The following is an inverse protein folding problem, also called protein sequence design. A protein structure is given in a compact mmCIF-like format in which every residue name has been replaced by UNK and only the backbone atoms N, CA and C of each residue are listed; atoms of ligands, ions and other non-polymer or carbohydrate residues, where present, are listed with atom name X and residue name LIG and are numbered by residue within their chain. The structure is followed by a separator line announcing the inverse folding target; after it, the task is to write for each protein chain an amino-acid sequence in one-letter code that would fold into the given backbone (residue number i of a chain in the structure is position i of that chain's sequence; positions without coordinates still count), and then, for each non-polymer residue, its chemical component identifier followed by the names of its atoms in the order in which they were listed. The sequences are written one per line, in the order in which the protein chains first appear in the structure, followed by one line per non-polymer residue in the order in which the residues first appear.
data_IF_407516113978
#
_entry.id   IF_407516113978
#
_cell.length_a   1.000
_cell.length_b   1.000
_cell.length_c   1.000
_cell.angle_alpha   90.00
_cell.angle_beta   90.00
_cell.angle_gamma   90.00
#
_symmetry.space_group_name_H-M   'P 1'
#
loop_
_entity.id
_entity.type
_entity.pdbx_description
1 polymer ?
#
# COMPACT_ATOMS: atom_id res chain seq x y z
N UNK A 1 -12.87 -4.60 -3.87
CA UNK A 1 -14.06 -4.26 -4.32
C UNK A 1 -14.12 -3.96 -5.45
N UNK A 2 -15.00 -4.47 -6.69
CA UNK A 2 -14.99 -4.10 -8.05
C UNK A 2 -15.94 -2.46 -8.63
N UNK A 3 -14.82 -1.78 -8.49
CA UNK A 3 -15.67 -1.06 -9.44
C UNK A 3 -16.85 -0.59 -10.04
N UNK A 4 -16.92 -1.92 -10.94
CA UNK A 4 -18.20 -1.99 -12.18
C UNK A 4 -19.31 -2.50 -11.35
N UNK A 5 -18.87 -3.43 -10.38
CA UNK A 5 -20.67 -4.04 -9.89
C UNK A 5 -21.15 -3.89 -8.13
N UNK A 6 -19.64 -3.27 -8.09
CA UNK A 6 -19.81 -2.89 -6.61
C UNK A 6 -19.30 -4.22 -5.78
N UNK A 7 -18.93 -5.54 -5.95
CA UNK A 7 -19.07 -6.73 -5.07
C UNK A 7 -17.76 -6.58 -4.87
N UNK A 8 -17.64 -7.10 -3.96
CA UNK A 8 -16.58 -7.94 -3.13
C UNK A 8 -16.11 -9.23 -3.45
N UNK A 9 -14.52 -9.17 -4.00
CA UNK A 9 -14.39 -10.36 -4.69
C UNK A 9 -12.49 -10.21 -4.38
N UNK A 10 -12.39 -11.60 -3.69
CA UNK A 10 -10.84 -11.39 -3.70
C UNK A 10 -10.39 -12.33 -2.38
N UNK A 11 -9.25 -12.48 -1.94
CA UNK A 11 -8.49 -13.36 -0.99
C UNK A 11 -9.04 -12.57 0.08
N UNK A 12 -9.39 -11.75 0.40
CA UNK A 12 -9.37 -11.00 1.60
C UNK A 12 -10.69 -10.97 1.99
N UNK A 13 -11.82 -11.09 0.71
CA UNK A 13 -13.18 -11.29 0.79
C UNK A 13 -13.37 -12.20 1.10
N UNK A 14 -12.83 -13.95 0.43
CA UNK A 14 -13.30 -15.18 0.81
C UNK A 14 -12.37 -15.27 2.12
N UNK A 15 -11.65 -14.69 2.68
CA UNK A 15 -11.16 -15.21 4.02
C UNK A 15 -11.66 -14.81 5.13
N UNK A 16 -12.55 -13.31 4.80
CA UNK A 16 -13.33 -12.87 6.15
C UNK A 16 -14.69 -13.60 5.70
N UNK A 17 -15.51 -14.35 4.82
CA UNK A 17 -16.38 -14.98 4.72
C UNK A 17 -16.62 -16.27 5.58
N UNK A 18 -14.72 -17.04 5.42
CA UNK A 18 -14.47 -18.41 6.36
C UNK A 18 -14.42 -18.49 7.97
N UNK A 19 -13.78 -16.63 8.20
CA UNK A 19 -13.63 -16.37 9.26
C UNK A 19 -15.39 -16.09 9.78
N UNK A 20 -16.39 -15.07 9.07
CA UNK A 20 -17.82 -15.53 9.66
C UNK A 20 -18.31 -16.80 9.85
N UNK A 21 -18.01 -17.28 8.98
CA UNK A 21 -18.51 -19.04 8.74
C UNK A 21 -18.33 -19.64 10.27
N UNK A 22 -16.52 -19.53 10.13
CA UNK A 22 -16.63 -19.88 11.45
C UNK A 22 -16.42 -20.00 12.41
N UNK A 23 -16.82 -18.44 12.80
CA UNK A 23 -17.40 -17.88 14.23
C UNK A 23 -18.89 -18.15 14.39
N UNK A 24 -19.96 -18.37 13.32
CA UNK A 24 -21.38 -18.23 13.03
C UNK A 24 -21.69 -17.15 13.15
N UNK A 25 -21.17 -15.85 12.62
CA UNK A 25 -22.14 -14.79 12.48
C UNK A 25 -22.15 -14.07 11.27
N UNK A 26 -22.75 -13.40 10.68
CA UNK A 26 -22.77 -12.60 9.55
C UNK A 26 -21.84 -11.74 8.84
N UNK A 27 -21.15 -11.57 8.03
CA UNK A 27 -19.77 -10.49 7.27
C UNK A 27 -20.63 -9.46 6.75
N UNK A 28 -19.92 -8.10 7.02
CA UNK A 28 -20.52 -6.69 6.38
C UNK A 28 -19.29 -6.45 6.46
N UNK A 29 -18.95 -5.65 4.93
CA UNK A 29 -18.23 -5.31 4.40
C UNK A 29 -18.36 -3.86 4.22
N UNK A 30 -17.25 -2.95 4.84
CA UNK A 30 -16.67 -1.77 4.38
C UNK A 30 -15.77 -1.57 3.76
N UNK A 31 -15.84 -0.32 2.76
CA UNK A 31 -15.00 -0.13 2.01
C UNK A 31 -13.96 0.91 2.98
N UNK A 32 -12.84 0.64 2.62
CA UNK A 32 -11.96 1.35 3.32
C UNK A 32 -10.80 2.05 2.40
N UNK A 33 -9.66 3.15 2.87
CA UNK A 33 -8.36 3.31 2.36
C UNK A 33 -7.17 3.24 2.99
N UNK A 34 -6.31 3.31 2.74
CA UNK A 34 -4.71 2.71 3.18
C UNK A 34 -4.76 4.34 5.12
N UNK A 35 -5.49 5.39 4.52
CA UNK A 35 -5.39 6.25 5.59
C UNK A 35 -6.60 5.81 6.23
N UNK A 36 -7.56 5.40 6.28
CA UNK A 36 -9.24 5.73 7.05
C UNK A 36 -9.56 4.11 7.45
N UNK A 37 -8.59 2.91 6.99
CA UNK A 37 -9.36 1.79 7.49
C UNK A 37 -8.39 1.63 9.09
N UNK A 38 -7.29 2.02 9.72
CA UNK A 38 -7.13 2.54 11.41
C UNK A 38 -8.09 3.13 11.65
N UNK A 39 -8.37 4.32 11.87
CA UNK A 39 -9.61 5.08 11.97
C UNK A 39 -10.87 4.50 12.16
N UNK A 40 -11.38 3.67 11.35
CA UNK A 40 -12.24 3.05 11.29
C UNK A 40 -12.46 2.11 12.27
N UNK A 41 -11.69 0.93 12.31
CA UNK A 41 -10.89 -0.31 13.69
C UNK A 41 -10.86 0.81 15.00
N UNK A 42 -10.45 2.09 15.07
CA UNK A 42 -10.42 2.57 16.37
C UNK A 42 -11.53 3.19 16.91
N UNK A 43 -12.76 3.78 16.02
CA UNK A 43 -13.69 4.17 16.58
C UNK A 43 -14.86 2.93 16.54
N UNK A 44 -14.70 1.88 15.97
CA UNK A 44 -15.65 0.72 16.31
C UNK A 44 -16.29 0.20 15.42
N UNK A 45 -16.19 1.56 14.75
CA UNK A 45 -16.93 1.14 13.39
C UNK A 45 -16.95 0.15 12.38
N UNK A 46 -15.66 -0.72 12.82
CA UNK A 46 -15.14 -2.06 11.94
C UNK A 46 -14.72 -2.92 12.98
N UNK A 47 -14.95 -4.01 12.79
CA UNK A 47 -14.58 -5.06 14.29
C UNK A 47 -12.46 -5.75 13.73
N UNK A 48 -12.94 -5.29 12.05
CA UNK A 48 -11.23 -5.93 11.48
C UNK A 48 -11.27 -5.36 10.43
N UNK A 49 -9.95 -5.67 10.00
CA UNK A 49 -9.68 -4.52 9.21
C UNK A 49 -8.62 -6.14 7.89
N UNK A 50 -9.03 -6.04 6.88
CA UNK A 50 -8.70 -6.97 5.84
C UNK A 50 -8.48 -6.46 4.29
N UNK A 51 -7.43 -5.55 4.39
CA UNK A 51 -7.39 -4.69 3.37
C UNK A 51 -5.26 -4.32 3.01
N UNK A 52 -5.39 -5.42 2.62
CA UNK A 52 -3.68 -4.99 2.70
C UNK A 52 -2.97 -4.66 3.45
N UNK A 53 -2.88 -5.00 4.91
CA UNK A 53 -2.70 -4.17 5.87
C UNK A 53 -1.33 -4.55 6.59
N UNK A 54 -0.18 -4.25 6.15
CA UNK A 54 1.07 -4.64 6.35
C UNK A 54 1.77 -4.38 7.88
N UNK A 55 1.60 -5.53 8.13
CA UNK A 55 2.37 -5.61 9.67
C UNK A 55 3.52 -4.95 9.84
N UNK A 56 3.83 -3.71 10.84
CA UNK A 56 5.08 -3.23 11.21
C UNK A 56 4.75 -3.02 12.67
N UNK A 57 5.70 -3.34 13.31
CA UNK A 57 6.07 -2.65 14.53
C UNK A 57 5.75 -1.47 14.77
N UNK A 58 5.41 -0.52 14.09
CA UNK A 58 4.68 0.66 14.74
C UNK A 58 3.20 0.77 14.38
N UNK A 59 2.67 -0.30 13.55
CA UNK A 59 1.59 -0.56 13.69
C UNK A 59 1.04 -0.90 14.78
N UNK A 60 1.49 -2.40 15.34
CA UNK A 60 1.68 -3.53 16.27
C UNK A 60 1.75 -2.55 17.27
N UNK A 61 1.96 -1.16 17.91
CA UNK A 61 2.10 -0.59 19.37
C UNK A 61 0.14 -0.26 19.06
N UNK A 62 -0.78 -0.05 17.99
CA UNK A 62 -1.73 0.34 18.01
C UNK A 62 -3.11 -0.62 18.22
N UNK A 63 -2.62 -1.58 17.10
CA UNK A 63 -3.55 -2.39 16.87
C UNK A 63 -2.63 -3.83 17.29
N UNK A 64 -4.14 -5.42 16.94
CA UNK A 64 -3.20 -6.11 17.29
C UNK A 64 -3.24 -7.02 15.74
N UNK A 65 -2.53 -8.08 15.47
CA UNK A 65 -2.21 -8.49 13.87
C UNK A 65 -2.30 -9.91 14.24
N UNK A 66 -3.13 -10.39 12.80
CA UNK A 66 -2.86 -11.93 12.61
C UNK A 66 -1.67 -12.21 12.47
N UNK A 67 -1.13 -13.61 12.38
CA UNK A 67 -0.20 -14.05 11.44
C UNK A 67 -0.55 -13.75 9.83
N UNK A 68 0.78 -13.43 9.10
CA UNK A 68 1.29 -13.26 7.97
C UNK A 68 0.02 -14.00 7.01
N UNK A 69 -1.02 -13.33 6.27
CA UNK A 69 -1.63 -14.37 5.53
C UNK A 69 -1.35 -14.42 4.13
N UNK A 70 -0.88 -13.26 3.91
CA UNK A 70 -0.17 -12.96 2.39
C UNK A 70 1.30 -12.04 2.67
N UNK A 71 2.43 -12.41 1.30
CA UNK A 71 3.26 -11.60 1.42
C UNK A 71 3.19 -11.62 -0.27
N UNK A 72 3.19 -10.08 -0.17
CA UNK A 72 3.68 -9.05 -1.39
C UNK A 72 4.98 -8.45 -1.73
N UNK A 73 5.03 -7.06 -2.66
CA UNK A 73 6.42 -6.68 -2.74
C UNK A 73 5.73 -5.59 -3.21
N UNK A 74 6.46 -4.16 -2.70
CA UNK A 74 6.52 -2.83 -3.29
C UNK A 74 7.08 -3.22 -4.62
N UNK A 75 5.97 -2.54 -5.74
CA UNK A 75 7.27 -2.30 -7.09
C UNK A 75 6.87 -0.64 -7.42
N UNK A 76 6.73 -0.62 -8.58
CA UNK A 76 6.69 0.81 -9.50
C UNK A 76 6.17 0.73 -10.77
N UNK A 77 4.84 1.36 -10.82
CA UNK A 77 4.20 1.43 -12.15
C UNK A 77 4.19 2.90 -12.71
N UNK A 78 4.70 2.42 -14.76
CA UNK A 78 5.44 3.44 -14.84
C UNK A 78 4.74 3.34 -16.57
N UNK A 79 4.65 4.91 -16.84
CA UNK A 79 4.23 4.88 -18.66
C UNK A 79 5.41 4.48 -19.33
N UNK A 80 5.05 3.92 -20.37
CA UNK A 80 6.18 3.70 -21.15
C UNK A 80 6.89 4.81 -21.90
N UNK A 81 6.26 5.38 -21.95
CA UNK A 81 6.39 6.83 -22.90
C UNK A 81 7.62 7.87 -22.18
N UNK A 82 7.55 7.30 -20.69
CA UNK A 82 8.59 7.65 -19.90
C UNK A 82 9.97 7.51 -19.42
N UNK A 83 9.98 6.58 -20.40
CA UNK A 83 11.32 5.69 -20.88
C UNK A 83 12.26 5.37 -19.17
N UNK A 84 11.68 5.11 -18.29
CA UNK A 84 11.65 4.82 -16.81
C UNK A 84 11.59 3.32 -16.93
N UNK A 85 12.93 3.00 -16.00
CA UNK A 85 13.43 1.18 -16.48
C UNK A 85 13.78 0.74 -15.18
N UNK A 86 14.37 1.28 -14.59
CA UNK A 86 14.81 1.02 -13.06
C UNK A 86 14.78 1.85 -12.08
N UNK A 87 15.06 2.18 -10.88
CA UNK A 87 15.17 2.69 -9.36
C UNK A 87 16.46 3.89 -9.93
N UNK A 88 17.14 3.95 -10.55
CA UNK A 88 17.73 5.40 -11.05
C UNK A 88 17.17 6.16 -12.10
N UNK A 89 16.67 5.59 -13.22
CA UNK A 89 15.76 6.06 -13.99
C UNK A 89 14.46 7.14 -12.99
N UNK A 90 14.14 6.78 -11.56
CA UNK A 90 12.78 7.26 -10.61
C UNK A 90 14.01 8.70 -10.02
N UNK A 91 14.93 8.54 -10.52
CA UNK A 91 15.75 10.13 -9.64
C UNK A 91 15.52 11.29 -10.03
N UNK A 92 14.77 12.09 -9.17
CA UNK A 92 14.62 13.40 -9.54
C UNK A 92 13.12 13.54 -10.21
N UNK A 93 12.13 12.41 -10.08
CA UNK A 93 10.86 12.33 -10.21
C UNK A 93 9.89 12.57 -8.98
N UNK A 94 9.05 12.84 -9.83
CA UNK A 94 7.80 12.70 -8.98
C UNK A 94 6.95 11.18 -8.64
N UNK A 95 6.95 11.02 -7.64
CA UNK A 95 6.16 9.30 -7.44
C UNK A 95 4.96 9.56 -6.65
N UNK A 96 3.87 8.73 -7.30
CA UNK A 96 2.17 9.16 -6.60
C UNK A 96 2.47 7.75 -5.39
N UNK A 97 2.37 7.89 -4.21
CA UNK A 97 1.88 7.20 -3.23
C UNK A 97 0.43 7.09 -2.73
N UNK A 98 -0.24 6.22 -1.82
CA UNK A 98 -1.42 6.33 -1.16
C UNK A 98 -1.43 6.86 -0.13
N UNK A 99 -1.91 7.71 0.89
CA UNK A 99 -1.57 8.36 2.31
C UNK A 99 -1.81 7.25 3.34
N UNK A 100 -1.10 7.36 3.94
CA UNK A 100 -1.19 6.29 5.14
C UNK A 100 -0.61 5.19 4.50
N UNK A 101 -0.15 4.59 3.54
CA UNK A 101 0.74 3.25 3.25
C UNK A 101 1.97 3.83 3.43
N UNK A 102 2.91 2.33 3.37
CA UNK A 102 4.49 2.52 3.54
C UNK A 102 5.07 2.36 2.43
N UNK A 103 4.78 2.78 1.17
CA UNK A 103 4.98 2.61 -0.20
C UNK A 103 6.55 3.82 -0.57
N UNK A 104 6.19 4.83 -0.05
CA UNK A 104 7.16 6.10 -0.16
C UNK A 104 8.56 5.66 0.47
N UNK A 105 8.22 5.24 1.91
CA UNK A 105 9.57 4.91 2.46
C UNK A 105 10.05 3.64 2.15
N UNK A 106 9.28 2.76 1.65
CA UNK A 106 9.77 1.40 0.93
C UNK A 106 10.54 1.69 -0.21
N UNK A 107 10.17 2.90 -1.06
CA UNK A 107 10.63 3.04 -2.29
C UNK A 107 12.25 3.64 -1.92
N UNK A 108 11.86 4.58 -1.03
CA UNK A 108 13.29 5.47 -0.88
C UNK A 108 14.34 4.83 -0.10
N UNK A 109 14.52 4.16 0.73
CA UNK A 109 14.81 2.53 1.38
C UNK A 109 15.53 1.95 0.04
N UNK A 110 14.53 1.44 -1.02
CA UNK A 110 15.75 0.32 -1.88
C UNK A 110 16.37 1.19 -2.74
N UNK A 111 16.17 2.38 -3.22
CA UNK A 111 16.75 3.49 -4.11
C UNK A 111 18.49 3.64 -3.42
N UNK A 112 18.05 3.97 -1.47
CA UNK A 112 19.10 4.00 -1.32
C UNK A 112 20.26 2.49 -0.72
N UNK A 113 19.63 1.85 -0.62
CA UNK A 113 20.22 0.32 -0.83
C UNK A 113 21.12 0.18 -2.26
N UNK A 114 20.10 0.03 -3.27
CA UNK A 114 20.60 0.71 -4.65
C UNK A 114 21.87 1.57 -5.01
N UNK A 115 22.15 2.06 -3.71
CA UNK A 115 23.20 3.30 -4.31
C UNK A 115 22.98 4.79 -5.03
N UNK A 116 21.62 4.79 -5.53
CA UNK A 116 21.09 5.38 -6.05
C UNK A 116 20.97 7.16 -5.40
N UNK A 117 20.60 6.66 -4.90
CA UNK A 117 20.20 8.09 -3.11
C UNK A 117 21.53 7.89 -2.02
N UNK A 118 21.86 8.51 -1.62
CA UNK A 118 22.62 9.26 -0.85
C UNK A 118 21.54 9.13 0.88
N UNK A 119 21.85 8.01 1.97
CA UNK A 119 21.22 7.68 2.85
C UNK A 119 21.23 8.66 4.21
N UNK A 120 22.26 9.42 4.26
CA UNK A 120 22.40 10.39 5.40
C UNK A 120 21.44 10.77 6.24
N UNK A 121 20.49 11.35 5.29
CA UNK A 121 19.12 11.94 5.97
C UNK A 121 17.74 11.10 6.33
N UNK A 122 17.92 9.98 5.91
CA UNK A 122 17.15 8.96 5.88
C UNK A 122 16.72 8.17 7.33
N UNK A 123 15.71 8.80 8.16
CA UNK A 123 15.40 7.41 9.16
C UNK A 123 14.06 7.48 9.17
N UNK A 124 13.78 5.63 8.77
CA UNK A 124 12.72 4.89 8.58
C UNK A 124 11.10 5.49 9.96
N UNK A 125 11.72 5.83 11.08
CA UNK A 125 10.90 6.01 12.34
C UNK A 125 10.68 7.45 11.76
N UNK A 126 11.01 8.36 11.53
CA UNK A 126 10.21 9.53 11.20
C UNK A 126 10.24 9.91 9.94
N UNK A 127 10.64 8.99 8.82
CA UNK A 127 10.21 9.45 7.26
C UNK A 127 8.54 10.13 7.29
N UNK A 128 8.77 11.02 6.47
CA UNK A 128 7.30 11.53 6.23
C UNK A 128 7.60 11.90 4.85
N UNK A 129 6.56 11.26 3.48
CA UNK A 129 6.57 11.38 2.00
C UNK A 129 6.43 13.08 1.94
N UNK A 130 5.50 13.53 2.44
CA UNK A 130 5.15 14.82 1.98
C UNK A 130 6.56 15.97 2.00
N UNK A 131 7.31 16.05 3.15
CA UNK A 131 8.32 16.60 3.27
C UNK A 131 9.95 16.31 2.30
N UNK A 132 9.97 14.69 2.09
CA UNK A 132 11.37 14.05 1.62
C UNK A 132 11.19 15.22 -0.01
N UNK A 133 12.89 15.61 0.05
CA UNK A 133 12.69 15.80 -1.31
C UNK A 133 14.44 15.68 -2.50
N UNK A 134 14.57 14.39 -1.35
CA UNK A 134 16.10 14.57 -1.66
C UNK A 134 16.17 13.01 -2.51
N UNK A 135 16.76 13.56 -4.08
CA UNK A 135 16.59 12.66 -5.32
C UNK A 135 15.28 12.00 -5.77
N UNK A 136 14.49 12.44 -5.37
CA UNK A 136 13.15 12.00 -5.39
C UNK A 136 11.85 12.73 -4.39
N UNK A 137 10.81 12.79 -5.00
CA UNK A 137 9.37 13.14 -4.41
C UNK A 137 8.20 12.44 -4.44
N UNK A 138 7.70 12.63 -3.42
CA UNK A 138 6.02 12.45 -3.48
C UNK A 138 5.12 13.01 -3.77
N UNK A 139 3.69 12.44 -4.20
CA UNK A 139 2.22 13.06 -3.97
C UNK A 139 1.50 11.88 -3.33
N UNK A 140 0.77 12.82 -2.47
CA UNK A 140 -0.08 11.43 -1.89
C UNK A 140 -1.30 11.97 -2.09
N UNK A 141 -2.33 10.97 -2.40
CA UNK A 141 -3.45 10.50 -2.74
C UNK A 141 -4.13 9.58 -1.84
N UNK A 142 -5.21 9.84 -2.10
CA UNK A 142 -6.91 9.21 -0.96
C UNK A 142 -7.02 7.50 -1.74
N UNK A 143 -6.94 7.58 -3.10
CA UNK A 143 -6.99 5.83 -3.29
C UNK A 143 -6.14 5.92 -4.66
N UNK A 144 -6.43 4.70 -4.96
CA UNK A 144 -5.31 4.02 -6.11
C UNK A 144 -5.96 4.81 -7.21
N UNK A 145 -7.18 4.91 -7.71
CA UNK A 145 -7.36 5.27 -8.78
C UNK A 145 -7.16 6.77 -9.13
N UNK A 146 -6.96 7.68 -8.20
CA UNK A 146 -6.50 8.69 -8.74
C UNK A 146 -4.98 8.72 -8.84
N UNK A 147 -4.52 8.09 -8.60
CA UNK A 147 -2.95 7.85 -8.64
C UNK A 147 -2.96 7.50 -10.28
N UNK A 148 -3.65 6.58 -10.68
CA UNK A 148 -3.57 5.75 -11.64
C UNK A 148 -3.98 7.28 -12.86
N UNK A 149 -4.68 8.06 -12.34
CA UNK A 149 -5.29 8.76 -13.27
C UNK A 149 -4.14 9.85 -13.55
N UNK A 150 -3.31 10.54 -12.00
CA UNK A 150 -2.15 11.40 -12.11
C UNK A 150 -1.15 10.96 -13.23
N UNK A 151 -1.16 9.27 -13.44
CA UNK A 151 -0.07 8.96 -13.86
C UNK A 151 -0.33 9.17 -15.27
N UNK A 152 -1.69 8.70 -15.88
CA UNK A 152 -1.96 9.08 -17.04
C UNK A 152 -1.54 10.29 -17.71
N UNK A 153 -1.93 11.19 -17.00
CA UNK A 153 -2.07 12.67 -17.25
C UNK A 153 -0.35 13.27 -16.91
N UNK A 154 0.79 12.75 -16.76
CA UNK A 154 1.88 12.72 -16.38
C UNK A 154 1.78 13.96 -15.50
N UNK A 155 1.55 14.18 -14.20
CA UNK A 155 1.41 14.76 -13.04
C UNK A 155 1.99 14.17 -12.18
N UNK A 156 2.07 13.42 -12.63
CA UNK A 156 3.47 11.76 -11.96
C UNK A 156 4.09 10.74 -12.57
N UNK A 157 5.79 10.52 -12.21
CA UNK A 157 6.16 9.60 -13.06
C UNK A 157 6.16 7.98 -12.68
N UNK A 158 5.76 8.10 -11.68
CA UNK A 158 5.59 6.61 -11.04
C UNK A 158 4.71 6.30 -10.18
N UNK A 159 3.47 5.19 -10.29
CA UNK A 159 2.83 4.53 -9.33
C UNK A 159 3.55 3.93 -8.35
N UNK A 160 3.53 4.20 -6.75
CA UNK A 160 4.54 3.18 -6.40
C UNK A 160 3.48 2.68 -5.27
N UNK A 161 3.28 1.44 -5.37
CA UNK A 161 2.29 0.63 -3.75
C UNK A 161 2.98 -1.11 -4.41
N UNK A 162 2.28 -1.79 -3.50
CA UNK A 162 2.01 -3.27 -3.59
C UNK A 162 1.79 -4.30 -5.02
N UNK A 163 2.38 -4.54 -5.71
CA UNK A 163 2.65 -5.69 -6.87
C UNK A 163 1.21 -6.11 -7.36
N UNK A 164 0.73 -6.61 -6.46
CA UNK A 164 -0.93 -7.29 -6.32
C UNK A 164 -1.64 -6.23 -6.70
N UNK A 165 -1.69 -4.89 -6.43
CA UNK A 165 -2.79 -3.43 -6.40
C UNK A 165 -2.33 -3.29 -8.19
N UNK A 166 -0.82 -2.98 -8.02
CA UNK A 166 -0.52 -2.36 -9.71
C UNK A 166 -0.73 -3.08 -10.78
N UNK A 167 -1.21 -4.72 -10.53
CA UNK A 167 -1.52 -5.80 -11.27
C UNK A 167 -2.71 -5.07 -11.97
N UNK A 168 -3.93 -4.32 -11.17
CA UNK A 168 -4.82 -4.16 -11.79
C UNK A 168 -4.89 -2.75 -12.68
N UNK A 169 -3.75 -1.80 -12.22
CA UNK A 169 -3.91 -0.81 -12.81
C UNK A 169 -2.80 -0.65 -14.23
N UNK A 170 -1.91 -2.04 -14.45
CA UNK A 170 -1.17 -2.53 -15.61
C UNK A 170 -2.27 -2.89 -16.84
N UNK A 171 -1.89 -1.72 -17.30
CA UNK A 171 -2.53 -1.72 -19.02
C UNK A 171 -1.56 -1.25 -20.29
N UNK A 172 -2.16 -2.06 -21.07
CA UNK A 172 -1.19 -1.24 -22.60
C UNK A 172 -0.41 -0.16 -22.15
N UNK A 173 0.89 -0.01 -22.02
CA UNK A 173 1.59 1.15 -22.57
C UNK A 173 1.98 1.69 -20.75
N UNK A 174 2.21 0.80 -20.36
CA UNK A 174 2.51 0.86 -18.77
C UNK A 174 2.93 -0.32 -18.64
N UNK A 175 4.51 -0.08 -17.96
CA UNK A 175 5.99 -1.05 -17.28
C UNK A 175 5.88 -0.65 -15.97
N UNK A 176 6.58 -2.35 -15.38
CA UNK A 176 7.18 -2.16 -13.93
C UNK A 176 7.98 -1.85 -14.40
N UNK A 177 8.67 -1.16 -13.30
CA UNK A 177 10.63 -0.88 -12.94
C UNK A 177 10.47 -2.13 -12.52
N UNK A 178 12.11 -2.44 -12.91
CA UNK A 178 12.47 -3.65 -13.02
C UNK A 178 13.12 -3.50 -11.47
N UNK A 179 12.35 -3.78 -10.27
CA UNK A 179 12.53 -3.32 -9.48
C UNK A 179 11.72 -4.48 -8.35
N UNK A 180 11.49 -5.23 -7.46
CA UNK A 180 10.62 -5.78 -6.34
C UNK A 180 11.15 -5.31 -5.09
N UNK A 181 10.79 -5.21 -4.11
CA UNK A 181 11.42 -4.53 -3.00
C UNK A 181 10.66 -4.18 -1.63
N UNK A 182 10.76 -4.16 -0.21
CA UNK A 182 10.44 -4.39 0.96
C UNK A 182 9.77 -5.37 1.17
N UNK A 183 9.68 -6.52 1.03
CA UNK A 183 8.36 -7.12 1.62
C UNK A 183 7.13 -6.70 2.03
N UNK A 184 5.95 -6.76 2.07
CA UNK A 184 4.95 -6.87 2.86
C UNK A 184 4.03 -7.73 3.20
N UNK A 185 4.69 -8.35 4.47
CA UNK A 185 3.28 -9.00 5.03
C UNK A 185 1.92 -8.99 5.79
N UNK A 186 0.99 -9.10 4.97
CA UNK A 186 -0.38 -8.79 5.31
C UNK A 186 -0.74 -9.57 6.76
N UNK A 187 -1.30 -8.98 7.72
CA UNK A 187 -2.42 -9.00 8.69
C UNK A 187 -4.20 -8.91 8.68
N UNK A 188 -4.10 -9.80 9.30
CA UNK A 188 -5.76 -9.27 9.83
C UNK A 188 -5.63 -8.16 10.99
N UNK A 189 -5.94 -7.15 10.90
CA UNK A 189 -6.27 -6.14 12.35
C UNK A 189 -7.15 -5.78 13.03
N UNK A 190 -7.15 -5.96 14.29
CA UNK A 190 -7.92 -5.77 15.21
C UNK A 190 -7.46 -4.94 16.16
N UNK A 191 -8.77 -4.49 17.20
CA UNK A 191 -8.53 -3.58 18.11
C UNK A 191 -7.72 -4.20 19.10
N UNK A 192 -6.66 -2.86 19.45
CA UNK A 192 -6.10 -3.53 20.42
C UNK A 192 -6.64 -4.23 21.69
N UNK A 193 -6.58 -5.46 22.19
CA UNK A 193 -6.43 -6.01 23.08
C UNK A 193 -8.25 -6.19 23.37
N UNK A 194 -9.08 -6.61 22.32
CA UNK A 194 -10.13 -6.71 21.87
C UNK A 194 -10.13 -8.27 22.33
N UNK A 195 -11.77 -8.54 22.21
CA UNK A 195 -11.91 -10.18 22.31
C UNK A 195 -11.62 -10.68 21.19
N UNK A 196 -11.71 -10.05 20.08
CA UNK A 196 -11.92 -10.36 18.47
C UNK A 196 -10.39 -10.59 18.38
N UNK A 197 -9.47 -10.29 19.57
CA UNK A 197 -7.66 -10.47 18.99
C UNK A 197 -7.38 -12.23 19.67
N UNK A 198 -8.42 -12.25 20.30
CA UNK A 198 -7.59 -13.90 21.04
C UNK A 198 -8.03 -14.92 19.89
#
# INVERSE_FOLDING_TARGET
QDTLTGEYKGLEDSLAEMIAEYLGVDVEFTTVTAATRGELLDSGDIDAVLATFTITEERKKSWDFTTPYYTDYVSVLVEDSNGIKDLADLKDKVVGVSSGSTSARALVKAMIDAGVLDGANFDADTFNADTWKEGISFRQYDDYPAISTALSANEIQGFCVDKSILAIYKTDGRSYVDAEFSPQEYGIATKKGSDFSA
#
